data_IF_805350547344
#
_entry.id   IF_805350547344
#
_cell.length_a   1.000
_cell.length_b   1.000
_cell.length_c   1.000
_cell.angle_alpha   90.00
_cell.angle_beta   90.00
_cell.angle_gamma   90.00
#
_symmetry.space_group_name_H-M   'P 1'
#
loop_
_entity.id
_entity.type
_entity.pdbx_description
1 polymer ?
#
# COMPACT_ATOMS: atom_id res chain seq x y z
N UNK A 1 11.35 -17.95 -9.60
CA UNK A 1 10.03 -18.66 -9.16
C UNK A 1 9.44 -17.08 -8.66
N UNK A 2 8.65 -16.47 -9.63
CA UNK A 2 7.86 -15.19 -9.62
C UNK A 2 6.53 -16.00 -8.67
N UNK A 3 6.64 -15.77 -7.74
CA UNK A 3 5.72 -16.28 -6.59
C UNK A 3 3.80 -15.70 -7.14
N UNK A 4 3.07 -16.60 -6.61
CA UNK A 4 1.68 -16.26 -6.64
C UNK A 4 1.34 -14.89 -5.87
N UNK A 5 0.65 -13.87 -6.48
CA UNK A 5 0.12 -12.65 -5.94
C UNK A 5 -0.96 -13.18 -5.09
N UNK A 6 -0.90 -12.46 -3.78
CA UNK A 6 -1.79 -12.62 -3.05
C UNK A 6 -2.27 -11.90 -2.44
N UNK A 7 -3.95 -12.01 -2.74
CA UNK A 7 -4.75 -10.64 -3.08
C UNK A 7 -4.95 -10.62 -1.23
N UNK A 8 -4.35 -10.92 0.01
CA UNK A 8 -4.05 -10.84 1.22
C UNK A 8 -3.54 -10.47 1.99
N UNK A 9 -2.42 -9.68 1.03
CA UNK A 9 -1.06 -9.13 1.61
C UNK A 9 -1.51 -7.83 1.86
N UNK A 10 -2.30 -6.62 0.63
CA UNK A 10 -2.95 -5.67 0.58
C UNK A 10 -3.62 -5.24 1.99
N UNK A 11 -4.73 -6.12 2.43
CA UNK A 11 -5.75 -5.86 3.64
C UNK A 11 -4.80 -5.95 4.88
N UNK A 12 -3.74 -7.15 4.68
CA UNK A 12 -3.24 -6.88 5.96
C UNK A 12 -2.13 -5.76 6.56
N UNK A 13 -1.06 -5.34 5.40
CA UNK A 13 -1.30 -4.67 5.36
C UNK A 13 -1.69 -2.88 5.86
N UNK A 14 -3.11 -2.74 5.08
CA UNK A 14 -4.12 -1.93 5.59
C UNK A 14 -4.53 -1.74 6.88
N UNK A 15 -4.36 -3.11 7.43
CA UNK A 15 -4.82 -3.20 9.11
C UNK A 15 -3.74 -2.60 10.03
N UNK A 16 -2.39 -3.16 9.75
CA UNK A 16 -1.44 -2.56 10.15
C UNK A 16 -1.26 -1.26 10.26
N UNK A 17 -1.47 -0.41 9.50
CA UNK A 17 -1.45 0.92 8.41
C UNK A 17 -2.51 1.95 9.93
N UNK A 18 -3.61 0.99 9.48
CA UNK A 18 -5.14 1.70 10.56
C UNK A 18 -4.30 1.71 12.30
N UNK A 19 -3.55 0.46 12.63
CA UNK A 19 -3.54 0.36 13.84
C UNK A 19 -1.97 1.33 14.52
N UNK A 20 -1.44 1.54 13.45
CA UNK A 20 -0.01 2.00 13.25
C UNK A 20 -0.42 3.58 13.23
N UNK A 21 -1.38 4.21 12.95
CA UNK A 21 -1.76 5.48 12.61
C UNK A 21 -0.49 6.33 11.82
N UNK A 22 0.31 5.78 11.10
CA UNK A 22 1.58 6.71 10.55
C UNK A 22 0.85 6.71 8.80
N UNK A 23 0.26 5.83 8.52
CA UNK A 23 0.31 6.19 6.80
C UNK A 23 -1.07 5.75 6.68
N UNK A 24 -1.71 6.05 6.16
CA UNK A 24 -3.21 5.49 5.07
C UNK A 24 -3.32 5.26 3.53
N UNK A 25 -2.99 4.09 3.21
CA UNK A 25 -3.35 4.37 1.54
C UNK A 25 -4.86 3.17 1.38
N UNK A 26 -5.03 3.60 0.06
CA UNK A 26 -6.64 2.25 -0.11
C UNK A 26 -6.10 1.62 -0.97
N UNK A 27 -6.79 0.17 -0.87
CA UNK A 27 -6.57 -1.05 -2.06
C UNK A 27 -7.84 -1.57 -2.21
N UNK A 28 -7.00 -1.94 -4.23
CA UNK A 28 -8.55 -2.64 -4.63
C UNK A 28 -8.24 -3.78 -5.29
N UNK A 29 -9.01 -4.65 -5.80
CA UNK A 29 -8.79 -5.73 -7.22
C UNK A 29 -8.98 -5.23 -7.95
N UNK A 30 -9.01 -5.56 -9.49
CA UNK A 30 -9.13 -5.20 -10.58
C UNK A 30 -9.62 -6.91 -11.50
N UNK A 31 -10.77 -7.30 -11.25
CA UNK A 31 -10.71 -8.66 -11.85
C UNK A 31 -10.46 -8.68 -13.33
N UNK A 32 -11.60 -7.69 -14.18
CA UNK A 32 -11.49 -7.89 -15.58
C UNK A 32 -9.24 -7.86 -15.89
N UNK A 33 -8.64 -7.25 -15.26
CA UNK A 33 -7.19 -7.43 -15.51
C UNK A 33 -6.71 -8.80 -14.91
N UNK A 34 -7.25 -9.77 -13.71
CA UNK A 34 -6.78 -11.04 -13.15
C UNK A 34 -5.68 -10.30 -12.28
N UNK A 35 -6.62 -8.92 -11.47
CA UNK A 35 -4.92 -8.04 -11.35
C UNK A 35 -5.77 -8.67 -9.45
N UNK A 36 -5.36 -9.18 -8.16
CA UNK A 36 -5.69 -9.40 -6.98
C UNK A 36 -5.58 -8.10 -5.87
N UNK A 37 -6.22 -7.68 -5.18
CA UNK A 37 -5.53 -5.95 -4.59
C UNK A 37 -4.57 -5.69 -4.36
N UNK A 38 -4.12 -4.73 -4.78
CA UNK A 38 -3.10 -3.56 -5.01
C UNK A 38 -3.45 -2.42 -4.41
N UNK A 39 -2.20 -1.61 -3.91
CA UNK A 39 -2.43 -0.78 -3.41
C UNK A 39 -2.27 0.82 -4.24
N UNK A 40 -3.63 1.96 -4.10
CA UNK A 40 -4.00 2.48 -4.82
C UNK A 40 -3.26 3.98 -4.46
N UNK A 41 -2.24 4.85 -4.54
CA UNK A 41 -1.79 6.02 -4.11
C UNK A 41 -2.32 6.89 -5.27
N UNK A 42 -2.80 8.47 -4.11
CA UNK A 42 -3.73 8.94 -4.85
C UNK A 42 -2.89 10.28 -4.58
N UNK A 43 -2.19 11.40 -4.78
CA UNK A 43 -1.85 12.55 -4.70
C UNK A 43 -2.32 13.68 -4.79
N UNK A 44 -3.15 14.21 -3.99
CA UNK A 44 -4.48 15.49 -3.87
C UNK A 44 -3.88 16.45 -3.13
N UNK A 45 -2.51 16.38 -2.42
CA UNK A 45 -2.27 17.26 -0.89
C UNK A 45 -1.94 18.66 -1.60
N UNK A 46 -2.25 20.11 -0.75
CA UNK A 46 -2.12 21.05 -1.19
C UNK A 46 -1.27 21.63 0.27
N UNK A 47 0.25 22.01 0.19
CA UNK A 47 1.03 21.81 -0.89
C UNK A 47 1.18 20.40 -1.24
N UNK A 48 1.61 20.81 -2.88
CA UNK A 48 1.99 19.50 -3.27
C UNK A 48 2.97 18.49 -2.88
N UNK A 49 3.09 17.18 -2.40
CA UNK A 49 4.01 15.93 -2.31
C UNK A 49 5.46 16.08 -2.68
N UNK A 50 6.04 16.10 -1.82
CA UNK A 50 7.56 16.13 -2.61
C UNK A 50 8.08 14.40 -2.65
N UNK A 51 9.48 13.78 -2.63
CA UNK A 51 10.13 12.98 -3.00
C UNK A 51 10.35 12.61 -1.74
N UNK A 52 10.64 13.12 -0.43
CA UNK A 52 10.64 12.90 0.94
C UNK A 52 9.60 11.91 1.08
N UNK A 53 7.90 12.68 1.21
CA UNK A 53 7.07 12.08 1.63
C UNK A 53 6.37 10.97 0.71
N UNK A 54 6.76 10.76 -0.56
CA UNK A 54 6.42 9.40 -1.07
C UNK A 54 7.78 8.41 -0.81
N UNK A 55 8.85 8.59 -0.74
CA UNK A 55 9.91 8.01 -0.09
C UNK A 55 9.64 7.21 1.12
N UNK A 56 8.95 8.00 1.79
CA UNK A 56 8.62 7.84 3.34
C UNK A 56 7.44 6.51 2.97
N UNK A 57 6.46 7.12 2.40
CA UNK A 57 5.26 6.10 2.02
C UNK A 57 5.32 4.72 1.84
N UNK A 58 6.05 4.53 0.90
CA UNK A 58 7.15 3.17 0.34
C UNK A 58 7.80 2.79 1.17
N UNK A 59 8.58 3.40 2.09
CA UNK A 59 9.30 2.98 3.42
C UNK A 59 8.43 1.99 4.35
N UNK A 60 7.62 2.61 4.54
CA UNK A 60 6.29 2.63 5.77
C UNK A 60 5.27 1.52 4.97
N UNK A 61 5.20 1.22 3.85
CA UNK A 61 4.67 -0.22 3.38
C UNK A 61 5.72 -1.56 3.45
N UNK A 62 6.86 -0.90 2.93
CA UNK A 62 7.80 -2.31 3.40
C UNK A 62 7.88 -2.42 4.75
N UNK A 63 8.29 -1.78 6.27
CA UNK A 63 8.12 -1.95 7.02
C UNK A 63 7.03 -2.60 8.07
N UNK A 64 5.44 -2.14 7.65
CA UNK A 64 4.56 -2.79 7.96
C UNK A 64 4.34 -3.91 7.19
N UNK A 65 5.07 -4.48 6.41
CA UNK A 65 4.58 -5.59 5.27
C UNK A 65 5.40 -7.09 5.52
N UNK A 66 6.89 -6.03 5.91
CA UNK A 66 7.99 -6.73 6.17
C UNK A 66 7.25 -8.93 6.82
N UNK A 67 6.73 -8.45 7.90
CA UNK A 67 6.63 -10.07 8.43
C UNK A 67 5.31 -10.59 8.18
N UNK A 68 4.65 -10.50 6.72
CA UNK A 68 3.67 -10.62 6.11
C UNK A 68 3.31 -11.92 5.56
#
# INVERSE_FOLDING_TARGET
MMGKMSGRVAPRVKEAMVRSGTLMVGYQPLPHKQAVNFFRLVFTAVPPLGRAEVDYMLDEIERLGRDL
#
